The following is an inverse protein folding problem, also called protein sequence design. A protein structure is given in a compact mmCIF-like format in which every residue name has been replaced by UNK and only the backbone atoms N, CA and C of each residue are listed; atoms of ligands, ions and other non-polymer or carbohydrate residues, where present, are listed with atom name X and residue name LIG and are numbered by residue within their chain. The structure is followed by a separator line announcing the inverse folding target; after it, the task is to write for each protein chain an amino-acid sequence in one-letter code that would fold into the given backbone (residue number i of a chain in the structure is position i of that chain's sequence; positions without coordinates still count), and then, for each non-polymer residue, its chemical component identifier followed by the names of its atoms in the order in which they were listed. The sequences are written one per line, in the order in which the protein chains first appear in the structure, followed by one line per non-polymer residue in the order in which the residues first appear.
data_IF_205495407452
#
_entry.id   IF_205495407452
#
_cell.length_a   1.000
_cell.length_b   1.000
_cell.length_c   1.000
_cell.angle_alpha   90.00
_cell.angle_beta   90.00
_cell.angle_gamma   90.00
#
_symmetry.space_group_name_H-M   'P 1'
#
loop_
_entity.id
_entity.type
_entity.pdbx_description
1 polymer ?
#
# COMPACT_ATOMS: atom_id res chain seq x y z
N UNK A 1 8.49 -8.81 -6.88
CA UNK A 1 7.48 -7.44 -6.93
C UNK A 1 6.69 -7.71 -5.71
N UNK A 2 5.79 -8.39 -5.64
CA UNK A 2 5.38 -8.89 -4.58
C UNK A 2 5.60 -8.38 -3.10
N UNK A 3 7.05 -8.79 -2.67
CA UNK A 3 7.16 -8.00 -1.21
C UNK A 3 7.22 -6.53 -1.23
N UNK A 4 7.98 -5.67 -2.99
CA UNK A 4 7.72 -4.28 -2.37
C UNK A 4 6.17 -3.95 -2.80
N UNK A 5 4.95 -4.74 -3.44
CA UNK A 5 3.66 -4.30 -3.17
C UNK A 5 2.79 -4.22 -2.04
N UNK A 6 3.39 -5.29 -0.99
CA UNK A 6 2.86 -5.38 0.12
C UNK A 6 3.75 -4.60 1.03
N UNK A 7 4.86 -4.35 0.74
CA UNK A 7 5.44 -3.03 1.51
C UNK A 7 4.44 -1.65 1.61
N UNK A 8 4.43 -1.13 0.14
CA UNK A 8 3.61 -0.20 -0.13
C UNK A 8 2.61 -0.09 0.60
N UNK A 9 1.62 -0.86 0.87
CA UNK A 9 0.82 -1.10 2.03
C UNK A 9 0.61 -1.28 2.70
N UNK A 10 1.81 -1.53 3.89
CA UNK A 10 2.29 -1.24 4.61
C UNK A 10 2.51 0.47 4.91
N UNK A 11 3.46 0.47 4.25
CA UNK A 11 4.08 2.60 4.60
C UNK A 11 2.74 3.23 4.61
N UNK A 12 1.92 2.69 3.40
CA UNK A 12 0.46 3.93 3.44
C UNK A 12 -0.32 3.11 4.56
N UNK A 13 -0.36 2.19 5.00
CA UNK A 13 -1.06 2.00 6.51
C UNK A 13 -0.46 2.80 7.77
N UNK A 14 1.00 2.68 7.64
CA UNK A 14 1.45 3.49 8.75
C UNK A 14 1.64 4.96 9.39
N UNK A 15 1.90 5.32 7.52
CA UNK A 15 1.22 6.67 7.54
C UNK A 15 -0.16 7.34 8.03
N UNK A 16 -1.22 6.56 7.15
CA UNK A 16 -2.80 6.73 7.63
C UNK A 16 -2.78 6.67 9.52
N UNK A 17 -1.77 5.57 9.75
CA UNK A 17 -2.44 5.38 11.12
C UNK A 17 -1.42 5.95 11.86
N UNK A 18 -0.59 7.02 11.70
CA UNK A 18 0.48 7.99 12.24
C UNK A 18 -0.47 9.41 12.69
N UNK A 19 -2.05 9.83 11.74
CA UNK A 19 -2.02 10.84 12.01
C UNK A 19 -2.99 11.02 13.49
N UNK A 20 -3.27 12.19 13.99
CA UNK A 20 -3.62 12.47 15.33
C UNK A 20 -5.11 12.33 15.50
N UNK A 21 -5.76 11.74 14.06
CA UNK A 21 -7.25 11.49 14.54
C UNK A 21 -6.99 9.98 12.72
N UNK A 22 -6.74 9.02 13.49
CA UNK A 22 -6.61 7.92 12.00
C UNK A 22 -8.00 7.91 11.58
N UNK A 23 -8.54 7.58 10.58
CA UNK A 23 -9.93 7.29 9.21
C UNK A 23 -10.01 5.61 10.32
N UNK A 24 -10.65 5.58 10.73
CA UNK A 24 -11.70 4.03 11.15
C UNK A 24 -12.01 3.19 9.95
N UNK A 25 -11.83 3.48 8.97
CA UNK A 25 -12.18 2.65 7.35
C UNK A 25 -10.95 2.99 6.39
N UNK A 26 -9.78 2.64 6.00
CA UNK A 26 -9.21 2.21 4.36
C UNK A 26 -9.74 1.36 3.50
N UNK A 27 -9.81 2.03 2.88
CA UNK A 27 -9.81 0.93 1.44
C UNK A 27 -8.74 1.66 0.64
N UNK A 28 -8.10 0.05 0.66
CA UNK A 28 -6.79 0.47 -0.78
C UNK A 28 -7.03 -0.01 -1.99
N UNK A 29 -6.28 0.33 -3.03
CA UNK A 29 -6.52 0.11 -3.94
C UNK A 29 -5.04 -0.76 -4.42
N UNK A 30 -5.10 -1.68 -5.26
CA UNK A 30 -3.89 -2.49 -5.63
C UNK A 30 -4.03 -3.06 -7.28
N UNK A 31 -3.76 -3.30 -8.27
CA UNK A 31 -3.44 -4.29 -9.29
C UNK A 31 -2.55 -5.33 -8.99
N UNK A 32 -2.02 -5.78 -7.75
CA UNK A 32 -1.26 -7.30 -7.01
C UNK A 32 -2.64 -8.01 -6.53
N UNK A 33 -2.48 -8.72 -7.56
CA UNK A 33 -3.81 -10.04 -7.11
C UNK A 33 -3.18 -10.64 -6.37
N UNK A 34 -1.56 -11.10 -6.22
CA UNK A 34 -0.97 -11.44 -4.80
C UNK A 34 -1.57 -10.64 -3.53
N UNK A 35 -0.78 -9.61 -3.61
CA UNK A 35 -1.34 -8.26 -2.19
C UNK A 35 -2.50 -8.39 -1.99
N UNK A 36 -3.94 -8.11 -2.72
CA UNK A 36 -5.53 -8.50 -2.43
C UNK A 36 -5.64 -9.80 -1.65
N UNK A 37 -4.72 -11.21 -2.33
CA UNK A 37 -4.98 -12.22 -1.51
C UNK A 37 -4.58 -12.27 -0.41
N UNK A 38 -3.18 -12.20 -0.15
CA UNK A 38 -2.17 -12.54 1.00
C UNK A 38 -3.43 -11.94 1.91
N UNK A 39 -3.73 -10.24 1.89
CA UNK A 39 -4.07 -9.64 3.26
C UNK A 39 -5.57 -9.99 3.59
N UNK A 40 -6.90 -10.20 2.19
CA UNK A 40 -7.87 -11.00 2.47
C UNK A 40 -7.81 -11.90 3.51
N UNK A 41 -6.78 -13.24 3.06
CA UNK A 41 -7.08 -13.93 3.78
C UNK A 41 -5.86 -14.12 5.19
N UNK A 42 -5.31 -12.89 4.91
CA UNK A 42 -4.04 -13.34 6.49
C UNK A 42 -3.32 -13.80 6.43
N UNK A 43 -2.68 -14.90 4.93
CA UNK A 43 -1.85 -15.76 5.30
C UNK A 43 -1.23 -15.41 3.87
N UNK A 44 0.25 -15.72 3.67
CA UNK A 44 1.40 -15.97 3.36
C UNK A 44 2.14 -16.93 2.71
N UNK A 45 2.04 -17.29 1.85
CA UNK A 45 3.00 -18.73 1.54
C UNK A 45 4.30 -18.95 1.98
N UNK A 46 4.97 -17.65 1.95
CA UNK A 46 6.43 -17.60 1.79
C UNK A 46 6.48 -16.65 3.41
N UNK A 47 7.71 -17.16 4.14
CA UNK A 47 7.95 -16.49 5.94
C UNK A 47 7.91 -15.18 5.42
N UNK A 48 9.34 -14.74 4.37
CA UNK A 48 9.07 -13.51 4.40
C UNK A 48 8.26 -12.36 4.45
N UNK A 49 7.34 -12.38 3.45
CA UNK A 49 5.20 -11.87 3.77
C UNK A 49 4.82 -11.91 5.08
N UNK A 50 4.94 -12.74 5.80
CA UNK A 50 4.38 -12.75 7.14
C UNK A 50 5.08 -11.68 8.23
N UNK A 51 5.96 -11.31 8.33
CA UNK A 51 6.93 -9.96 8.63
C UNK A 51 5.80 -8.98 8.70
N UNK A 52 5.63 -8.59 7.18
CA UNK A 52 4.48 -7.06 6.75
C UNK A 52 3.40 -7.68 7.18
N UNK A 53 2.59 -8.83 7.29
CA UNK A 53 1.31 -8.95 7.75
C UNK A 53 1.35 -8.70 9.29
N UNK A 54 2.58 -9.21 10.18
CA UNK A 54 2.41 -9.19 11.22
C UNK A 54 2.86 -7.59 11.44
N UNK A 55 3.14 -6.57 11.03
CA UNK A 55 3.36 -5.56 11.07
C UNK A 55 1.97 -4.53 10.40
N UNK A 56 1.24 -5.08 9.67
CA UNK A 56 -0.47 -4.69 9.68
C UNK A 56 -1.12 -4.78 10.51
N UNK A 57 -0.74 -6.40 11.32
CA UNK A 57 -1.80 -6.97 12.16
C UNK A 57 -1.68 -6.04 13.36
N UNK A 58 -0.65 -5.90 13.55
CA UNK A 58 -0.73 -4.91 14.66
C UNK A 58 -0.83 -3.75 14.71
N UNK A 59 -0.96 -2.89 13.67
CA UNK A 59 -0.97 -1.35 13.20
C UNK A 59 -2.80 -1.35 13.63
N UNK A 60 -3.35 -2.28 12.86
CA UNK A 60 -4.68 -2.28 12.94
C UNK A 60 -5.35 -2.70 14.16
N UNK A 61 -4.61 -3.43 15.39
CA UNK A 61 -4.85 -3.96 16.44
C UNK A 61 -4.77 -2.76 16.96
N UNK A 62 -3.58 -2.21 17.35
CA UNK A 62 -3.44 -0.81 17.99
C UNK A 62 -4.30 0.28 17.69
N UNK A 63 -5.04 0.74 16.31
CA UNK A 63 -5.44 1.43 16.11
C UNK A 63 -6.92 1.38 14.90
N UNK A 64 -7.56 0.10 15.65
CA UNK A 64 -8.88 -0.04 15.40
C UNK A 64 -9.14 0.14 13.94
N UNK A 65 -8.43 0.24 13.11
CA UNK A 65 -8.26 0.64 11.56
C UNK A 65 -9.04 -0.76 11.13
N UNK A 66 -10.68 -0.68 10.30
CA UNK A 66 -10.70 -1.60 9.48
C UNK A 66 -10.26 -1.34 8.21
N UNK A 67 -9.23 -2.10 7.51
CA UNK A 67 -8.64 -2.22 6.49
C UNK A 67 -9.20 -3.28 5.46
N UNK A 68 -9.28 -2.51 4.52
CA UNK A 68 -9.75 -3.40 3.03
C UNK A 68 -8.87 -3.15 1.73
N UNK A 69 -8.60 -3.97 1.05
CA UNK A 69 -7.61 -4.24 0.28
C UNK A 69 -8.71 -4.78 -0.97
N UNK A 70 -9.08 -3.98 -2.31
CA UNK A 70 -9.63 -4.36 -3.63
C UNK A 70 -8.43 -4.51 -5.18
N UNK A 71 -8.85 -5.40 -5.46
CA UNK A 71 -8.38 -5.27 -6.80
C UNK A 71 -8.73 -4.21 -8.13
N UNK A 72 -7.76 -3.57 -8.53
CA UNK A 72 -7.97 -2.56 -9.55
C UNK A 72 -7.48 -2.91 -10.79
N UNK A 73 -7.81 -2.99 -12.32
CA UNK A 73 -6.99 -3.07 -13.42
C UNK A 73 -5.65 -2.76 -13.27
N UNK A 74 -4.46 -2.38 -13.77
CA UNK A 74 -3.11 -2.06 -13.62
C UNK A 74 -3.10 -0.55 -14.73
N UNK A 75 -4.37 -0.41 -15.98
CA UNK A 75 -4.58 0.20 -16.12
C UNK A 75 -5.19 1.58 -15.49
N UNK A 76 -6.04 1.16 -14.51
CA UNK A 76 -6.44 2.19 -13.21
C UNK A 76 -5.45 2.66 -12.15
N UNK A 77 -4.60 1.92 -12.72
CA UNK A 77 -3.10 2.28 -11.60
C UNK A 77 -1.94 2.81 -11.74
N UNK A 78 -2.16 3.53 -13.02
CA UNK A 78 -1.28 4.39 -14.02
C UNK A 78 -0.31 5.10 -12.73
N UNK A 79 -0.85 6.14 -12.00
CA UNK A 79 0.03 6.79 -10.97
C UNK A 79 1.23 5.74 -10.22
N UNK A 80 0.11 4.77 -9.52
CA UNK A 80 1.17 4.35 -8.68
C UNK A 80 2.67 3.21 -9.12
N UNK A 81 2.08 2.81 -10.47
CA UNK A 81 2.84 2.19 -11.46
C UNK A 81 4.23 2.86 -11.94
N UNK A 82 3.72 4.04 -12.14
CA UNK A 82 4.91 5.35 -12.63
C UNK A 82 5.87 5.57 -11.60
N UNK A 83 5.15 5.70 -10.37
CA UNK A 83 5.68 5.93 -8.62
C UNK A 83 6.56 4.76 -8.34
N UNK A 84 5.86 3.53 -8.37
CA UNK A 84 7.27 2.78 -8.49
C UNK A 84 8.31 2.05 -9.32
N UNK A 85 8.06 2.41 -10.51
CA UNK A 85 9.21 2.37 -11.19
C UNK A 85 10.35 3.45 -11.45
N UNK A 86 10.49 4.77 -10.62
CA UNK A 86 10.99 5.62 -10.57
C UNK A 86 10.76 6.70 -11.59
N UNK A 87 9.71 6.50 -11.97
CA UNK A 87 9.74 7.28 -13.94
C UNK A 87 8.85 8.72 -13.65
N UNK A 88 9.70 9.19 -12.54
CA UNK A 88 9.10 10.95 -12.50
C UNK A 88 8.98 12.06 -13.53
N UNK A 89 9.61 12.16 -14.39
CA UNK A 89 9.35 12.66 -15.72
C UNK A 89 8.41 12.63 -16.21
N UNK A 90 7.94 11.39 -16.70
CA UNK A 90 6.66 10.37 -17.26
C UNK A 90 5.23 11.18 -16.18
N UNK A 91 5.46 11.01 -15.14
CA UNK A 91 4.37 11.13 -14.01
C UNK A 91 4.31 12.91 -14.22
N UNK A 92 5.53 13.53 -14.21
CA UNK A 92 5.50 15.10 -13.84
C UNK A 92 4.97 15.41 -15.00
N UNK A 93 5.29 14.43 -16.80
CA UNK A 93 4.21 15.35 -17.96
C UNK A 93 2.64 14.39 -17.87
N UNK A 94 2.51 13.79 -17.44
CA UNK A 94 0.88 12.93 -17.12
C UNK A 94 -0.02 13.86 -16.00
N UNK A 95 0.67 14.20 -14.77
CA UNK A 95 0.32 14.74 -13.89
C UNK A 95 0.73 15.76 -13.37
N UNK A 96 0.99 16.83 -13.93
CA UNK A 96 1.89 18.08 -14.03
C UNK A 96 1.35 19.05 -12.75
N UNK A 97 -0.06 18.89 -12.39
CA UNK A 97 -0.32 19.57 -10.83
C UNK A 97 0.07 19.35 -9.84
N UNK A 98 0.82 17.75 -9.72
CA UNK A 98 0.65 16.87 -8.49
C UNK A 98 1.66 16.85 -8.29
N UNK A 99 2.16 16.91 -6.64
CA UNK A 99 3.68 16.84 -5.79
C UNK A 99 4.27 15.38 -5.72
N UNK A 100 5.30 14.73 -6.34
CA UNK A 100 5.99 13.82 -5.53
C UNK A 100 6.62 14.20 -4.41
N UNK A 101 7.19 13.25 -3.25
CA UNK A 101 7.28 13.33 -2.34
C UNK A 101 8.07 12.10 -1.63
N UNK A 102 9.10 12.30 -1.28
CA UNK A 102 10.16 10.84 -0.55
C UNK A 102 9.40 10.56 0.34
N UNK A 103 9.58 9.45 1.21
CA UNK A 103 9.87 9.01 2.67
C UNK A 103 10.84 8.07 2.59
N UNK A 104 10.69 7.67 3.83
CA UNK A 104 11.25 6.31 4.50
C UNK A 104 10.09 5.29 5.14
N UNK A 105 10.67 4.13 4.39
CA UNK A 105 9.48 2.78 4.99
C UNK A 105 10.05 2.67 6.73
N UNK A 106 8.86 1.95 7.25
CA UNK A 106 9.02 1.79 8.29
C UNK A 106 9.33 0.35 8.60
#
# INVERSE_FOLDING_TARGET
IFFRELLAILCLLHHVASFSSPPRRVLIHSDSLNSVEVLNSLRASESSHNSILLAIADIILKTGIDLRVRHIPGKDNIRADLLSRLLFDDYKHQFPSERVRTFEPP
#
